data_IF_351141467956
#
_entry.id   IF_351141467956
#
_cell.length_a   1.000
_cell.length_b   1.000
_cell.length_c   1.000
_cell.angle_alpha   90.00
_cell.angle_beta   90.00
_cell.angle_gamma   90.00
#
_symmetry.space_group_name_H-M   'P 1'
#
loop_
_entity.id
_entity.type
_entity.pdbx_description
1 polymer ?
#
# COMPACT_ATOMS: atom_id res chain seq x y z
N UNK A 1 -14.31 -15.87 44.83
CA UNK A 1 -15.43 -15.10 44.13
C UNK A 1 -14.73 -14.16 42.84
N UNK A 2 -14.97 -14.54 41.68
CA UNK A 2 -14.23 -13.86 40.82
C UNK A 2 -13.25 -12.59 40.32
N UNK A 3 -12.30 -13.45 39.97
CA UNK A 3 -10.95 -12.48 39.17
C UNK A 3 -11.12 -12.40 37.38
N UNK A 4 -11.26 -11.68 37.21
CA UNK A 4 -10.82 -11.51 35.58
C UNK A 4 -11.19 -9.57 34.88
N UNK A 5 -10.60 -8.73 35.05
CA UNK A 5 -9.39 -8.65 33.80
C UNK A 5 -10.00 -8.45 32.64
N UNK A 6 -10.79 -7.15 32.44
CA UNK A 6 -10.93 -6.57 31.07
C UNK A 6 -9.90 -6.13 30.43
N UNK A 7 -8.74 -6.92 29.87
CA UNK A 7 -8.02 -6.91 29.38
C UNK A 7 -8.15 -6.51 27.53
N UNK A 8 -8.18 -4.98 27.20
CA UNK A 8 -9.10 -4.30 25.92
C UNK A 8 -8.20 -5.36 24.60
N UNK A 9 -8.86 -6.34 24.27
CA UNK A 9 -8.32 -6.98 22.84
C UNK A 9 -7.98 -5.90 22.04
N UNK A 10 -6.97 -5.32 21.57
CA UNK A 10 -5.87 -4.48 20.58
C UNK A 10 -5.40 -5.89 20.18
N UNK A 11 -5.41 -5.58 18.81
CA UNK A 11 -4.65 -6.80 17.88
C UNK A 11 -3.09 -5.91 18.38
N UNK A 12 -2.35 -6.55 19.23
CA UNK A 12 -1.04 -6.46 19.11
C UNK A 12 -0.38 -6.86 18.13
N UNK A 13 -0.02 -6.47 16.74
CA UNK A 13 0.68 -6.00 16.19
C UNK A 13 2.22 -7.00 16.16
N UNK A 14 2.20 -8.31 15.87
CA UNK A 14 3.10 -9.00 16.15
C UNK A 14 4.52 -8.38 15.79
N UNK A 15 5.43 -8.18 17.11
CA UNK A 15 6.82 -7.35 17.22
C UNK A 15 7.62 -8.41 16.83
N UNK A 16 8.05 -9.01 15.16
CA UNK A 16 9.07 -9.50 15.05
C UNK A 16 10.27 -9.03 14.49
N UNK A 17 11.65 -8.69 15.20
CA UNK A 17 12.91 -8.37 15.04
C UNK A 17 13.69 -8.34 13.42
N UNK A 18 13.47 -6.97 13.59
CA UNK A 18 14.58 -6.88 12.49
C UNK A 18 14.49 -7.32 10.67
N UNK A 19 13.22 -7.77 10.14
CA UNK A 19 12.73 -8.85 9.47
C UNK A 19 11.57 -8.45 8.83
N UNK A 20 11.36 -7.80 7.99
CA UNK A 20 9.86 -7.62 7.49
C UNK A 20 8.35 -7.43 8.34
N UNK A 21 8.27 -6.28 8.39
CA UNK A 21 6.75 -6.35 9.08
C UNK A 21 5.11 -6.33 7.46
N UNK A 22 4.40 -6.84 8.15
CA UNK A 22 3.80 -7.35 7.47
C UNK A 22 1.59 -6.83 8.00
N UNK A 23 1.53 -6.25 6.72
CA UNK A 23 -0.14 -5.97 7.74
C UNK A 23 -1.26 -6.98 6.49
N UNK A 24 -2.60 -6.63 7.20
CA UNK A 24 -3.57 -7.19 6.51
C UNK A 24 -4.66 -6.33 5.99
N UNK A 25 -4.83 -6.29 4.51
CA UNK A 25 -5.86 -5.32 3.72
C UNK A 25 -6.78 -5.65 4.32
N UNK A 26 -8.12 -4.88 4.64
CA UNK A 26 -9.34 -4.58 5.26
C UNK A 26 -10.15 -5.53 4.08
N UNK A 27 -10.09 -5.29 2.92
CA UNK A 27 -10.47 -6.28 1.88
C UNK A 27 -9.56 -6.34 0.90
N UNK A 28 -10.14 -7.85 0.39
CA UNK A 28 -9.31 -7.88 -1.27
C UNK A 28 -10.39 -8.17 -1.97
N UNK A 29 -10.46 -8.08 -3.20
CA UNK A 29 -11.22 -8.09 -4.23
C UNK A 29 -10.17 -8.53 -5.59
N UNK A 30 -10.51 -9.52 -6.51
CA UNK A 30 -10.29 -9.39 -7.93
C UNK A 30 -10.86 -8.87 -9.13
N UNK A 31 -9.70 -7.95 -9.65
CA UNK A 31 -10.67 -7.04 -10.80
C UNK A 31 -9.36 -7.02 -12.10
N UNK A 32 -9.49 -7.17 -13.27
CA UNK A 32 -8.90 -7.33 -14.43
C UNK A 32 -7.65 -8.34 -14.06
N UNK A 33 -8.11 -9.59 -13.64
CA UNK A 33 -6.74 -10.75 -13.17
C UNK A 33 -6.13 -10.44 -12.37
N UNK A 34 -6.52 -9.07 -11.57
CA UNK A 34 -5.50 -8.51 -10.35
C UNK A 34 -5.92 -8.68 -9.25
N UNK A 35 -4.86 -9.21 -8.34
CA UNK A 35 -5.51 -8.96 -6.80
C UNK A 35 -5.51 -7.72 -6.02
N UNK A 36 -6.38 -6.97 -5.59
CA UNK A 36 -6.49 -5.56 -5.26
C UNK A 36 -6.72 -5.95 -3.91
N UNK A 37 -6.20 -5.21 -2.47
CA UNK A 37 -6.70 -4.71 -1.38
C UNK A 37 -6.39 -3.52 -0.76
N UNK A 38 -8.17 -3.77 -0.44
CA UNK A 38 -8.33 -1.82 0.17
C UNK A 38 -7.70 -1.76 1.07
N UNK A 39 -7.25 -1.02 1.91
CA UNK A 39 -6.66 -0.22 2.96
C UNK A 39 -7.04 0.96 3.22
N UNK A 40 -7.39 1.40 4.66
CA UNK A 40 -8.13 2.38 5.10
C UNK A 40 -6.72 3.10 5.15
N UNK A 41 -7.41 4.66 5.08
CA UNK A 41 -6.36 5.83 5.13
C UNK A 41 -5.55 6.14 6.09
N UNK A 42 -6.28 6.44 7.37
CA UNK A 42 -5.50 6.36 8.88
C UNK A 42 -4.63 5.56 9.13
N UNK A 43 -4.81 4.14 8.84
CA UNK A 43 -4.09 2.69 9.00
C UNK A 43 -2.37 2.39 7.40
N UNK A 44 -3.10 3.12 6.40
CA UNK A 44 -2.11 3.24 5.06
C UNK A 44 -0.74 4.71 5.73
N UNK A 45 -1.85 5.41 6.00
CA UNK A 45 -0.55 6.67 6.97
C UNK A 45 0.25 6.05 7.93
N UNK A 46 -0.15 5.36 8.44
CA UNK A 46 0.16 4.98 9.82
C UNK A 46 1.88 4.16 9.31
N UNK A 47 1.18 3.06 8.31
CA UNK A 47 2.46 2.46 7.57
C UNK A 47 3.75 3.55 6.85
N UNK A 48 2.80 4.07 6.06
CA UNK A 48 4.09 4.80 5.67
C UNK A 48 4.71 5.97 6.11
N UNK A 49 4.04 6.51 7.37
CA UNK A 49 4.99 7.26 8.60
C UNK A 49 6.20 6.23 9.55
N UNK A 50 5.63 4.76 9.72
CA UNK A 50 6.80 4.15 10.28
C UNK A 50 7.27 3.20 9.81
N UNK A 51 7.77 2.90 7.87
CA UNK A 51 8.88 2.24 7.39
C UNK A 51 8.66 3.52 6.38
N UNK A 52 9.30 4.93 6.08
CA UNK A 52 9.52 5.93 5.05
C UNK A 52 10.23 5.04 4.03
N UNK A 53 11.54 4.62 5.11
CA UNK A 53 12.58 3.86 4.22
C UNK A 53 12.23 2.51 3.37
N UNK A 54 11.00 1.79 3.65
CA UNK A 54 10.70 0.87 2.71
C UNK A 54 9.73 1.54 2.01
N UNK A 55 9.46 2.58 1.57
CA UNK A 55 8.37 3.14 0.76
C UNK A 55 9.52 3.97 -0.38
N UNK A 56 8.36 3.66 -1.67
CA UNK A 56 9.00 4.96 -2.55
C UNK A 56 8.35 5.56 -3.22
N UNK A 57 7.41 7.00 -3.18
CA UNK A 57 6.27 7.46 -3.41
C UNK A 57 6.14 8.86 -4.69
N UNK A 58 5.32 8.26 -5.72
CA UNK A 58 4.93 9.06 -6.72
C UNK A 58 3.79 9.68 -6.93
N UNK A 59 3.91 10.95 -7.49
CA UNK A 59 2.84 11.73 -7.64
C UNK A 59 2.57 12.00 -8.74
N UNK A 60 1.12 11.09 -9.19
CA UNK A 60 0.82 11.25 -10.81
C UNK A 60 0.18 12.22 -11.59
N UNK A 61 1.07 12.61 -12.97
CA UNK A 61 0.77 13.99 -13.43
C UNK A 61 -0.36 13.68 -15.03
N UNK A 62 0.03 12.68 -15.40
CA UNK A 62 -1.22 12.03 -16.51
C UNK A 62 -0.87 10.36 -16.64
N UNK A 63 -2.03 10.06 -16.98
CA UNK A 63 -1.82 8.54 -17.34
C UNK A 63 -3.04 7.65 -16.04
N UNK A 64 -2.51 6.40 -15.74
CA UNK A 64 -4.03 5.50 -15.33
C UNK A 64 -2.53 4.99 -14.50
N UNK A 65 -1.17 5.18 -14.02
CA UNK A 65 -0.40 4.79 -13.17
C UNK A 65 0.39 3.66 -13.79
N UNK A 66 0.97 2.98 -12.86
CA UNK A 66 2.45 2.08 -13.39
C UNK A 66 2.33 1.43 -14.98
N UNK A 67 3.14 1.75 -16.03
CA UNK A 67 3.44 1.19 -16.63
C UNK A 67 4.72 -0.24 -16.84
N UNK A 68 4.90 -1.24 -17.44
CA UNK A 68 5.94 -2.14 -17.18
C UNK A 68 6.84 -1.62 -17.75
N UNK A 69 8.01 -1.65 -17.13
CA UNK A 69 9.05 -1.30 -17.08
C UNK A 69 9.85 -1.47 -18.72
N UNK A 70 9.24 -2.62 -19.17
CA UNK A 70 10.09 -3.08 -20.36
C UNK A 70 9.60 -2.69 -21.07
N UNK A 71 8.32 -1.67 -21.26
CA UNK A 71 7.90 -1.24 -22.54
C UNK A 71 8.23 0.66 -22.41
N UNK A 72 9.32 0.77 -21.74
CA UNK A 72 9.57 2.20 -22.15
C UNK A 72 10.93 2.34 -22.85
N UNK A 73 10.09 2.18 -24.16
CA UNK A 73 11.23 2.33 -25.57
C UNK A 73 11.73 4.20 -25.50
N UNK A 74 12.58 4.51 -25.12
CA UNK A 74 13.07 6.48 -25.36
C UNK A 74 13.74 6.74 -24.07
N UNK A 75 14.04 7.96 -24.26
CA UNK A 75 15.46 8.88 -23.82
C UNK A 75 14.76 9.40 -22.06
N UNK A 76 13.52 8.98 -21.91
CA UNK A 76 12.80 9.27 -20.47
C UNK A 76 12.59 7.94 -19.80
N UNK A 77 12.85 8.63 -18.62
CA UNK A 77 12.80 7.52 -17.23
C UNK A 77 11.58 6.88 -17.18
N UNK A 78 11.47 5.35 -16.72
CA UNK A 78 10.35 4.52 -16.73
C UNK A 78 9.14 5.69 -15.59
N UNK A 79 9.87 6.19 -14.71
CA UNK A 79 8.75 6.86 -14.11
C UNK A 79 8.20 7.91 -15.19
N UNK A 80 9.05 9.18 -16.13
CA UNK A 80 8.64 9.94 -16.48
C UNK A 80 7.41 9.65 -17.71
N UNK A 81 8.14 8.14 -18.34
CA UNK A 81 7.02 7.41 -18.82
C UNK A 81 5.71 6.88 -18.50
N UNK A 82 5.42 6.53 -17.30
CA UNK A 82 4.26 6.39 -16.66
C UNK A 82 3.80 7.54 -16.37
N UNK A 83 4.28 9.18 -16.40
CA UNK A 83 3.47 10.38 -16.05
C UNK A 83 3.73 9.87 -14.55
N UNK A 84 4.21 9.69 -14.18
CA UNK A 84 5.00 9.87 -12.45
C UNK A 84 6.21 10.86 -12.11
N UNK A 85 5.82 11.18 -11.05
CA UNK A 85 7.20 12.36 -10.48
C UNK A 85 7.57 11.84 -9.42
N UNK A 86 8.38 11.74 -8.97
CA UNK A 86 9.24 10.96 -7.47
C UNK A 86 8.54 12.07 -6.37
N UNK A 87 8.17 11.28 -5.26
CA UNK A 87 7.40 12.44 -3.95
C UNK A 87 7.97 11.91 -3.42
N UNK A 88 7.98 12.92 -1.90
CA UNK A 88 8.23 12.37 -0.35
C UNK A 88 6.80 11.84 0.08
N UNK A 89 7.61 10.67 0.59
CA UNK A 89 6.57 9.68 1.49
C UNK A 89 5.50 10.55 2.36
N UNK A 90 6.51 11.50 3.28
CA UNK A 90 5.62 12.36 4.17
C UNK A 90 4.58 13.31 3.66
N UNK A 91 4.57 13.41 2.86
CA UNK A 91 4.00 14.73 1.52
C UNK A 91 2.72 13.58 1.61
N UNK A 92 3.00 12.21 0.73
CA UNK A 92 1.98 10.96 0.22
C UNK A 92 0.87 11.14 1.84
N UNK A 93 1.65 10.77 2.92
CA UNK A 93 0.93 10.67 3.98
C UNK A 93 0.31 11.80 5.08
N UNK A 94 0.47 12.70 4.40
CA UNK A 94 0.34 14.27 4.94
C UNK A 94 -1.22 14.53 4.01
N UNK A 95 -1.22 14.05 2.84
CA UNK A 95 -2.49 13.95 2.30
C UNK A 95 -3.36 12.89 2.85
N UNK A 96 -3.08 12.27 3.46
CA UNK A 96 -4.03 11.01 3.63
C UNK A 96 -4.81 11.92 4.85
N UNK A 97 -4.87 12.57 5.79
CA UNK A 97 -5.07 13.28 6.87
C UNK A 97 -6.88 13.50 6.56
N UNK A 98 -6.90 14.10 5.58
CA UNK A 98 -8.54 14.08 5.38
C UNK A 98 -9.10 13.02 5.22
N UNK A 99 -10.98 13.03 5.21
CA UNK A 99 -11.52 11.54 4.25
C UNK A 99 -11.22 11.44 2.66
N UNK A 100 -11.75 10.37 2.64
CA UNK A 100 -12.48 10.41 0.70
C UNK A 100 -11.11 9.53 0.33
N UNK A 101 -10.38 9.73 0.86
CA UNK A 101 -8.96 8.68 -0.20
C UNK A 101 -9.72 7.18 -0.06
N UNK A 102 -9.19 6.30 -0.82
CA UNK A 102 -8.89 5.22 -1.34
C UNK A 102 -7.93 4.69 -1.81
N UNK A 103 -7.31 4.01 -0.89
CA UNK A 103 -6.02 3.35 -1.15
C UNK A 103 -5.98 1.93 -1.08
N UNK A 104 -5.51 1.51 -2.68
CA UNK A 104 -5.73 0.18 -3.34
C UNK A 104 -3.83 -0.21 -3.00
N UNK A 105 -3.93 -1.54 -2.43
CA UNK A 105 -1.89 -2.50 -3.06
C UNK A 105 -2.59 -3.74 -3.91
N UNK A 106 -1.79 -3.52 -4.83
CA UNK A 106 -1.57 -4.80 -5.45
C UNK A 106 -1.25 -5.85 -4.76
N UNK A 107 -1.74 -6.87 -4.67
CA UNK A 107 -1.45 -8.50 -3.78
C UNK A 107 -0.52 -9.55 -4.59
N UNK A 108 -0.85 -9.26 -5.83
CA UNK A 108 -0.41 -10.40 -6.38
C UNK A 108 0.56 -10.16 -7.44
N UNK A 109 1.47 -9.79 -6.48
CA UNK A 109 3.33 -9.66 -7.14
C UNK A 109 4.03 -10.25 -6.56
N UNK A 110 5.51 -10.43 -7.21
CA UNK A 110 6.87 -11.46 -6.70
C UNK A 110 6.75 -10.59 -6.34
N UNK A 111 7.55 -9.01 -6.26
CA UNK A 111 8.21 -8.05 -6.74
C UNK A 111 7.79 -6.64 -5.65
N UNK A 112 8.29 -5.63 -5.32
CA UNK A 112 7.34 -4.40 -5.19
C UNK A 112 6.13 -4.29 -4.93
N UNK A 113 5.41 -4.21 -3.71
CA UNK A 113 4.03 -3.97 -3.78
C UNK A 113 3.75 -2.62 -4.18
N UNK A 114 2.92 -2.76 -4.94
CA UNK A 114 2.34 -1.31 -5.82
C UNK A 114 0.91 -1.04 -5.15
N UNK A 115 1.16 0.52 -4.45
CA UNK A 115 0.16 0.68 -3.58
C UNK A 115 -0.54 2.25 -4.78
N UNK A 116 -1.56 2.13 -4.99
CA UNK A 116 -2.42 3.41 -5.22
C UNK A 116 -3.51 4.29 -4.29
N UNK A 117 -2.88 5.51 -3.91
CA UNK A 117 -3.58 6.46 -3.24
C UNK A 117 -4.56 7.12 -4.35
N UNK A 118 -5.80 7.70 -4.07
CA UNK A 118 -6.81 8.89 -5.05
C UNK A 118 -7.41 8.97 -3.89
N UNK A 119 -7.73 10.93 -4.33
CA UNK A 119 -8.81 11.19 -3.91
C UNK A 119 -9.44 11.85 -5.07
N UNK A 120 -10.01 12.77 -5.03
CA UNK A 120 -11.12 13.31 -6.22
C UNK A 120 -10.34 14.69 -7.03
N UNK A 121 -8.49 14.73 -6.50
CA UNK A 121 -8.10 15.87 -7.14
C UNK A 121 -6.56 15.21 -7.20
N UNK A 122 -5.93 14.18 -6.40
CA UNK A 122 -4.74 13.80 -7.01
C UNK A 122 -4.90 12.09 -6.69
N UNK A 123 -3.41 11.69 -7.69
CA UNK A 123 -3.71 10.30 -7.17
C UNK A 123 -1.86 10.15 -6.99
N UNK A 124 -1.73 9.04 -6.30
CA UNK A 124 -0.06 8.87 -6.01
C UNK A 124 0.12 7.29 -5.90
N UNK A 125 0.59 6.97 -6.24
CA UNK A 125 1.55 5.64 -5.68
C UNK A 125 2.50 5.30 -5.04
N UNK A 126 2.47 4.51 -4.31
CA UNK A 126 3.53 4.48 -3.08
C UNK A 126 3.98 2.77 -3.49
N UNK A 127 5.46 2.27 -3.46
CA UNK A 127 6.09 0.90 -3.75
C UNK A 127 6.55 0.90 -2.55
N UNK A 128 6.44 -0.47 -2.26
CA UNK A 128 7.14 -0.92 -0.64
C UNK A 128 7.76 -2.74 -1.04
N UNK A 129 8.56 -2.00 -0.51
CA UNK A 129 9.84 -3.08 -0.39
C UNK A 129 9.53 -4.57 0.38
N UNK A 130 9.10 -5.63 0.00
CA UNK A 130 8.59 -6.65 0.26
C UNK A 130 8.97 -7.11 1.22
N UNK A 131 10.19 -6.85 1.31
CA UNK A 131 11.57 -7.95 2.57
C UNK A 131 11.30 -7.26 3.68
N UNK A 132 10.80 -5.62 3.93
CA UNK A 132 10.66 -4.81 5.06
C UNK A 132 8.85 -4.61 4.87
N UNK A 133 8.09 -4.27 4.34
CA UNK A 133 6.85 -4.17 4.63
C UNK A 133 6.02 -4.61 3.25
N UNK A 134 5.14 -5.61 3.87
CA UNK A 134 4.41 -6.82 3.17
C UNK A 134 2.66 -6.66 3.22
N UNK A 135 2.16 -6.24 2.46
CA UNK A 135 0.26 -6.53 2.65
C UNK A 135 -0.24 -7.53 2.47
N UNK A 136 -0.94 -8.33 2.87
CA UNK A 136 -1.30 -9.69 2.54
C UNK A 136 -3.25 -9.24 2.64
N UNK A 137 -3.88 -10.34 2.06
CA UNK A 137 -5.33 -10.17 2.06
C UNK A 137 -5.86 -10.76 3.18
N UNK A 138 -7.29 -10.07 3.92
CA UNK A 138 -7.81 -10.75 5.07
C UNK A 138 -7.80 -12.17 5.22
N UNK A 139 -7.33 -13.10 5.99
CA UNK A 139 -7.82 -14.09 6.25
C UNK A 139 -9.22 -14.83 5.94
N UNK A 140 -9.08 -16.20 5.04
CA UNK A 140 -10.58 -16.35 4.24
C UNK A 140 -10.75 -15.95 2.90
N UNK A 141 -9.82 -14.93 2.08
CA UNK A 141 -9.69 -15.02 0.64
C UNK A 141 -9.08 -16.56 0.12
N UNK A 142 -9.02 -17.72 0.33
CA UNK A 142 -8.62 -18.38 -0.12
C UNK A 142 -9.87 -19.96 0.18
N UNK A 143 -9.82 -20.68 -0.80
CA UNK A 143 -10.83 -21.45 -0.79
C UNK A 143 -12.26 -21.21 -1.29
N UNK A 144 -12.72 -21.06 -2.57
CA UNK A 144 -13.59 -21.46 -3.15
C UNK A 144 -13.67 -22.11 -4.38
N UNK A 145 -13.40 -23.54 -4.06
CA UNK A 145 -13.58 -24.15 -5.39
C UNK A 145 -14.49 -24.28 -6.40
#
# INVERSE_FOLDING_TARGET
MEVADDGSDRPRSDDDSQGRHTYRTDRAVREGGRLLGEVDGDRFREVLLRHPEACEAYRMISGTGYRDPSEATGSYTAAEHAGRVEADVESVAAGLIDPGHTCVVRLDTAGPQLATVRNEVERAQVEFDVDRVRWVAPEGTGSGD
#
